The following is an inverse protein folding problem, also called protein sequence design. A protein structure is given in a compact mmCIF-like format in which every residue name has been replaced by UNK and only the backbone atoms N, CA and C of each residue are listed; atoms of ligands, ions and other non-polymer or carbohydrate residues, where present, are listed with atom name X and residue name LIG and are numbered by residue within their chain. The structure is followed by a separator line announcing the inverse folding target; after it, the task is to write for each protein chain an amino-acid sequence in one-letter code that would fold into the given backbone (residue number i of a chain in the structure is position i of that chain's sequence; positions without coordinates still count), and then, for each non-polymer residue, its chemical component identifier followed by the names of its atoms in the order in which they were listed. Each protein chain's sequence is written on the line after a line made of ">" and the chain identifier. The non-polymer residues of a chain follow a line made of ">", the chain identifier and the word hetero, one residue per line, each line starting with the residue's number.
data_IF_270510696019
#
_entry.id   IF_270510696019
#
_cell.length_a   1.000
_cell.length_b   1.000
_cell.length_c   1.000
_cell.angle_alpha   90.00
_cell.angle_beta   90.00
_cell.angle_gamma   90.00
#
_symmetry.space_group_name_H-M   'P 1'
#
loop_
_entity.id
_entity.type
_entity.pdbx_description
1 polymer ?
#
# COMPACT_ATOMS: atom_id res chain seq x y z
N UNK A 1 3.18 -15.12 8.42
CA UNK A 1 3.52 -13.79 7.49
C UNK A 1 2.76 -12.67 8.69
N UNK A 2 3.43 -11.98 9.23
CA UNK A 2 2.82 -11.24 10.20
C UNK A 2 0.99 -10.59 10.23
N UNK A 3 0.87 -10.04 8.76
CA UNK A 3 -0.10 -9.16 8.15
C UNK A 3 -1.44 -10.44 7.83
N UNK A 4 -0.52 -11.48 7.28
CA UNK A 4 -1.51 -12.49 6.83
C UNK A 4 -2.49 -13.34 7.55
N UNK A 5 -1.69 -13.65 9.03
CA UNK A 5 -1.87 -14.87 10.07
C UNK A 5 -2.97 -13.83 11.06
N UNK A 6 -2.68 -12.47 11.44
CA UNK A 6 -3.45 -11.36 12.01
C UNK A 6 -4.54 -10.64 11.69
N UNK A 7 -4.70 -10.91 9.89
CA UNK A 7 -6.13 -9.79 9.28
C UNK A 7 -6.74 -11.01 8.05
N UNK A 8 -5.95 -12.03 7.30
CA UNK A 8 -5.66 -13.14 6.76
C UNK A 8 -5.94 -12.29 5.15
N UNK A 9 -5.19 -11.14 5.21
CA UNK A 9 -4.96 -10.60 3.82
C UNK A 9 -3.47 -10.66 3.44
N UNK A 10 -3.70 -10.86 2.16
CA UNK A 10 -2.30 -10.79 0.97
C UNK A 10 -2.78 -10.89 0.27
N UNK A 11 -1.64 -10.89 -0.90
CA UNK A 11 -1.68 -10.59 -2.39
C UNK A 11 -2.60 -9.10 -3.01
N UNK A 12 -3.42 -9.59 -3.85
CA UNK A 12 -4.28 -8.54 -4.55
C UNK A 12 -4.88 -7.78 -3.17
N UNK A 13 -5.38 -8.49 -2.46
CA UNK A 13 -6.73 -8.29 -1.26
C UNK A 13 -5.79 -7.01 -0.11
N UNK A 14 -4.70 -7.33 -0.18
CA UNK A 14 -3.62 -6.67 0.67
C UNK A 14 -3.32 -5.34 -0.26
N UNK A 15 -2.20 -5.58 -1.23
CA UNK A 15 -1.83 -4.44 -2.13
C UNK A 15 -2.48 -3.79 -2.73
N UNK A 16 -3.35 -3.98 -3.75
CA UNK A 16 -4.66 -2.90 -4.34
C UNK A 16 -4.88 -2.03 -3.75
N UNK A 17 -5.70 -2.13 -2.70
CA UNK A 17 -6.34 -0.94 -1.87
C UNK A 17 -4.93 -0.19 -1.53
N UNK A 18 -3.83 -0.67 -1.09
CA UNK A 18 -2.83 -0.22 -0.30
C UNK A 18 -2.20 0.67 -1.90
N UNK A 19 -1.85 0.20 -2.84
CA UNK A 19 -1.70 1.13 -4.20
C UNK A 19 -2.71 2.24 -4.77
N UNK A 20 -3.84 2.26 -4.09
CA UNK A 20 -4.70 3.12 -4.67
C UNK A 20 -4.64 4.24 -3.89
N UNK A 21 -4.40 4.02 -2.59
CA UNK A 21 -3.99 4.40 -1.55
C UNK A 21 -3.11 5.39 -1.77
N UNK A 22 -1.49 5.07 -2.24
CA UNK A 22 -0.27 5.07 -2.02
C UNK A 22 -0.23 6.27 -3.88
N UNK A 23 -1.15 5.75 -4.48
CA UNK A 23 -0.61 6.37 -6.07
C UNK A 23 -1.25 6.60 -6.89
N UNK A 24 -2.87 6.38 -6.43
CA UNK A 24 -3.93 6.45 -7.70
C UNK A 24 -4.27 6.09 -8.46
N UNK A 25 -3.64 4.55 -8.22
CA UNK A 25 -3.34 3.68 -9.49
C UNK A 25 -3.88 2.08 -9.49
N UNK A 26 -4.68 1.02 -10.23
CA UNK A 26 -4.85 0.20 -10.10
C UNK A 26 -3.41 -0.81 -10.13
N UNK A 27 -2.59 -0.36 -10.80
CA UNK A 27 -1.56 -0.90 -11.05
C UNK A 27 -0.47 -0.74 -11.38
N UNK A 28 0.77 -1.14 -11.46
CA UNK A 28 1.78 -0.93 -11.71
C UNK A 28 3.13 -1.75 -10.48
N UNK A 29 4.54 -1.16 -10.93
CA UNK A 29 5.84 -1.70 -10.45
C UNK A 29 5.28 -2.75 -9.18
N UNK A 30 6.51 -3.25 -8.85
CA UNK A 30 6.27 -4.02 -7.51
C UNK A 30 6.04 -2.51 -6.35
N UNK A 31 5.02 -3.42 -5.02
CA UNK A 31 5.21 -2.61 -4.54
C UNK A 31 6.51 -2.42 -3.49
N UNK A 32 7.29 -3.05 -3.27
CA UNK A 32 8.11 -3.04 -2.87
C UNK A 32 10.00 -2.32 -2.85
N UNK A 33 9.64 -2.08 -4.42
CA UNK A 33 10.39 -1.15 -5.22
C UNK A 33 9.70 -0.01 -5.10
N UNK A 34 8.52 0.70 -5.34
CA UNK A 34 7.59 1.83 -5.36
C UNK A 34 7.78 2.46 -4.03
N UNK A 35 7.60 1.74 -2.79
CA UNK A 35 7.73 2.28 -1.58
C UNK A 35 8.56 2.87 -0.95
N UNK A 36 9.80 2.81 -1.20
CA UNK A 36 11.15 3.54 -1.41
C UNK A 36 11.35 4.75 -1.89
N UNK A 37 10.69 4.95 -2.67
CA UNK A 37 10.22 6.37 -3.66
C UNK A 37 9.69 7.04 -3.62
N UNK A 38 8.46 6.68 -3.06
CA UNK A 38 7.97 7.41 -2.42
C UNK A 38 8.22 8.21 -1.31
N UNK A 39 8.94 7.60 -0.32
CA UNK A 39 9.55 7.88 1.11
C UNK A 39 8.95 7.76 1.89
N UNK A 40 8.71 7.03 3.49
CA UNK A 40 8.49 6.79 4.51
C UNK A 40 6.87 7.56 4.47
N UNK A 41 7.51 9.10 4.80
CA UNK A 41 6.74 10.27 5.73
C UNK A 41 5.06 10.20 4.86
N UNK A 42 6.05 10.73 3.30
CA UNK A 42 4.61 10.90 2.34
C UNK A 42 3.86 9.53 2.07
N UNK A 43 4.31 8.35 2.27
CA UNK A 43 3.39 7.38 1.95
C UNK A 43 2.62 7.31 3.67
N UNK A 44 2.88 7.75 4.40
CA UNK A 44 2.16 7.64 5.80
C UNK A 44 1.11 8.45 5.75
N UNK A 45 1.31 9.65 5.58
CA UNK A 45 0.13 11.03 4.51
C UNK A 45 -0.53 10.60 3.98
N UNK A 46 -0.23 9.92 2.67
CA UNK A 46 -1.33 9.23 1.76
C UNK A 46 -2.15 8.28 2.32
N UNK A 47 -1.71 7.63 3.39
CA UNK A 47 -2.28 6.23 3.79
C UNK A 47 -3.48 6.83 4.56
N UNK A 48 -3.22 8.10 5.42
CA UNK A 48 -4.26 8.55 6.67
C UNK A 48 -5.22 9.47 5.73
N UNK A 49 -4.65 10.55 4.37
CA UNK A 49 -5.53 10.87 3.84
C UNK A 49 -6.05 10.46 3.35
N UNK A 50 -6.13 9.04 2.26
CA UNK A 50 -6.78 8.08 1.62
C UNK A 50 -8.35 7.31 3.04
N UNK A 51 -8.24 7.86 4.23
CA UNK A 51 -9.06 6.74 5.39
C UNK A 51 -10.02 8.24 5.67
N UNK A 52 -10.36 9.30 4.71
CA UNK A 52 -11.21 10.14 4.94
C UNK A 52 -12.58 9.79 3.91
#
# INVERSE_FOLDING_TARGET
>A
GALKESTGRKGKTLFMPLRRALTGLDHGPDMGALLPLIGRDAAIERLITATA
#
